data_IF_419761509790
#
_entry.id   IF_419761509790
#
_cell.length_a   1.000
_cell.length_b   1.000
_cell.length_c   1.000
_cell.angle_alpha   90.00
_cell.angle_beta   90.00
_cell.angle_gamma   90.00
#
_symmetry.space_group_name_H-M   'P 1'
#
loop_
_entity.id
_entity.type
_entity.pdbx_description
1 polymer ?
#
# COMPACT_ATOMS: atom_id res chain seq x y z
N UNK A 1 12.52 1.78 16.32
CA UNK A 1 11.41 0.71 16.33
C UNK A 1 10.80 0.45 14.69
N UNK A 2 10.42 -0.51 14.30
CA UNK A 2 10.14 -0.47 13.04
C UNK A 2 8.45 0.10 13.16
N UNK A 3 8.29 0.61 12.23
CA UNK A 3 6.84 1.39 12.02
C UNK A 3 6.51 1.25 10.25
N UNK A 4 5.00 1.52 9.83
CA UNK A 4 4.30 1.04 8.55
C UNK A 4 4.36 2.25 7.89
N UNK A 5 4.30 2.75 6.81
CA UNK A 5 4.05 3.74 6.20
C UNK A 5 2.90 3.16 5.26
N UNK A 6 1.74 3.84 5.22
CA UNK A 6 0.45 3.34 4.31
C UNK A 6 0.38 4.24 3.01
N UNK A 7 0.01 3.63 1.73
CA UNK A 7 0.29 4.37 0.84
C UNK A 7 -1.60 3.86 -0.24
N UNK A 8 -2.15 4.57 -0.65
CA UNK A 8 -3.17 4.53 -1.51
C UNK A 8 -2.93 4.60 -3.00
N UNK A 9 -3.51 3.98 -3.82
CA UNK A 9 -3.90 4.43 -5.46
C UNK A 9 -4.78 3.40 -5.67
N UNK A 10 -5.78 4.44 -6.24
CA UNK A 10 -7.08 4.21 -7.00
C UNK A 10 -6.72 4.15 -8.29
N UNK A 11 -6.80 3.89 -9.31
CA UNK A 11 -6.64 3.97 -10.72
C UNK A 11 -7.67 3.69 -12.05
N UNK A 12 -7.57 3.72 -13.24
CA UNK A 12 -8.42 3.18 -14.21
C UNK A 12 -7.58 2.12 -14.67
N UNK A 13 -6.09 2.57 -15.27
CA UNK A 13 -5.55 1.26 -15.69
C UNK A 13 -4.29 1.34 -14.53
N UNK A 14 -3.37 0.59 -14.91
CA UNK A 14 -1.69 0.48 -14.33
C UNK A 14 -1.03 1.76 -15.02
N UNK A 15 -0.57 2.76 -14.49
CA UNK A 15 0.25 3.73 -15.15
C UNK A 15 1.57 3.36 -16.08
N UNK A 16 1.70 4.05 -16.73
CA UNK A 16 2.69 3.68 -17.80
C UNK A 16 4.11 3.61 -16.96
N UNK A 17 5.26 3.12 -17.63
CA UNK A 17 6.25 3.21 -16.52
C UNK A 17 7.26 4.03 -16.30
N UNK A 18 7.21 5.37 -17.41
CA UNK A 18 7.63 6.77 -17.37
C UNK A 18 6.57 7.41 -16.16
N UNK A 19 5.36 7.39 -16.02
CA UNK A 19 4.74 7.86 -14.92
C UNK A 19 5.22 7.38 -13.37
N UNK A 20 5.57 6.17 -13.66
CA UNK A 20 5.41 5.11 -12.07
C UNK A 20 6.94 5.61 -11.97
N UNK A 21 8.21 5.79 -12.59
CA UNK A 21 9.22 6.00 -12.17
C UNK A 21 9.43 7.70 -11.52
N UNK A 22 8.34 8.73 -12.18
CA UNK A 22 8.20 9.97 -11.78
C UNK A 22 7.84 10.42 -10.44
N UNK A 23 9.03 10.50 -9.56
CA UNK A 23 8.77 10.64 -8.07
C UNK A 23 7.50 11.85 -8.01
N UNK A 24 7.29 12.77 -8.61
CA UNK A 24 6.41 13.85 -8.59
C UNK A 24 5.12 13.65 -8.72
N UNK A 25 4.95 12.38 -9.76
CA UNK A 25 3.22 11.68 -10.23
C UNK A 25 3.06 10.87 -8.79
N UNK A 26 1.33 11.57 -8.70
CA UNK A 26 0.81 10.68 -7.78
C UNK A 26 0.19 9.05 -8.47
N UNK A 27 0.70 8.40 -8.68
CA UNK A 27 0.77 7.36 -9.15
C UNK A 27 1.04 6.17 -8.55
N UNK A 28 0.79 4.48 -8.62
CA UNK A 28 1.39 3.61 -8.02
C UNK A 28 2.68 2.94 -8.46
N UNK A 29 4.07 3.28 -8.07
CA UNK A 29 5.36 2.86 -8.42
C UNK A 29 5.11 0.98 -8.84
N UNK A 30 6.08 0.63 -9.50
CA UNK A 30 6.59 -0.86 -9.65
C UNK A 30 6.91 -1.39 -8.37
N UNK A 31 7.87 -0.84 -7.87
CA UNK A 31 8.83 -0.90 -6.76
C UNK A 31 8.38 -0.50 -5.50
N UNK A 32 8.58 -1.39 -4.60
CA UNK A 32 8.53 -1.37 -3.04
C UNK A 32 8.77 -0.11 -2.49
N UNK A 33 10.46 0.12 -2.55
CA UNK A 33 10.83 1.08 -2.21
C UNK A 33 10.88 2.57 -3.09
N UNK A 34 10.11 2.87 -3.95
CA UNK A 34 9.82 3.92 -4.75
C UNK A 34 8.68 4.25 -3.97
N UNK A 35 7.75 4.16 -3.89
CA UNK A 35 6.81 4.70 -2.95
C UNK A 35 7.16 5.63 -1.72
N UNK A 36 8.23 4.98 -0.95
CA UNK A 36 8.87 6.22 -0.08
C UNK A 36 9.30 7.74 -1.15
N UNK A 37 9.51 7.54 -2.40
CA UNK A 37 9.38 8.89 -2.85
C UNK A 37 8.83 9.36 -3.70
N UNK A 38 7.57 8.60 -3.64
CA UNK A 38 6.03 9.30 -4.00
C UNK A 38 5.58 10.63 -3.15
N UNK A 39 4.96 11.68 -3.85
CA UNK A 39 4.30 12.57 -3.34
C UNK A 39 3.96 12.60 -1.68
N UNK A 40 3.83 13.30 -1.07
CA UNK A 40 3.40 13.25 0.32
C UNK A 40 1.89 13.16 0.31
N UNK A 41 1.18 13.46 -0.44
CA UNK A 41 -0.31 13.12 -0.99
C UNK A 41 -0.72 11.55 -0.85
N UNK A 42 0.35 10.76 -1.03
CA UNK A 42 -0.05 9.34 -1.47
C UNK A 42 0.23 8.86 0.10
N UNK A 43 0.78 9.32 0.86
CA UNK A 43 1.11 9.23 2.05
C UNK A 43 -0.09 9.12 2.74
N UNK A 44 -0.73 7.93 3.37
CA UNK A 44 -2.11 8.18 3.95
C UNK A 44 -2.40 7.84 5.86
N UNK A 45 -1.26 7.60 6.07
CA UNK A 45 -0.90 7.43 7.24
C UNK A 45 0.62 6.66 7.87
N UNK A 46 0.85 6.81 9.28
CA UNK A 46 1.95 6.26 9.95
C UNK A 46 1.57 5.08 10.98
N UNK A 47 1.70 4.15 11.35
CA UNK A 47 1.72 3.18 11.78
C UNK A 47 2.57 2.43 12.93
N UNK A 48 2.32 2.26 14.25
CA UNK A 48 3.71 2.13 15.06
C UNK A 48 3.11 0.41 15.43
N UNK A 49 1.55 -0.05 15.05
CA UNK A 49 1.74 -1.13 15.99
C UNK A 49 0.94 -1.76 14.85
N UNK A 50 1.25 -3.05 14.62
CA UNK A 50 0.72 -4.26 13.25
C UNK A 50 -0.90 -4.01 12.99
N UNK A 51 -1.49 -4.16 14.61
CA UNK A 51 -2.76 -4.32 14.56
C UNK A 51 -3.40 -2.50 14.21
N UNK A 52 -2.97 -1.36 14.47
CA UNK A 52 -3.54 -0.02 13.66
C UNK A 52 -3.24 -0.31 12.61
N UNK A 53 -2.56 -0.83 11.84
CA UNK A 53 -2.11 -0.59 10.24
C UNK A 53 -2.62 -2.05 9.83
N UNK A 54 -3.12 -2.87 10.17
CA UNK A 54 -4.30 -4.25 9.66
C UNK A 54 -5.41 -3.30 10.06
N UNK A 55 -5.66 -2.59 10.93
CA UNK A 55 -7.47 -2.14 11.02
C UNK A 55 -7.64 -0.98 10.37
N UNK A 56 -6.34 -0.25 9.48
CA UNK A 56 -6.65 0.85 8.71
C UNK A 56 -6.43 0.49 6.88
N UNK A 57 -6.03 -1.35 7.06
CA UNK A 57 -6.00 -1.96 5.77
C UNK A 57 -7.64 -2.59 5.70
N UNK A 58 -8.09 -2.91 6.74
CA UNK A 58 -9.09 -3.40 6.96
C UNK A 58 -10.28 -2.18 6.41
N UNK A 59 -10.56 -1.22 6.98
CA UNK A 59 -11.36 0.19 6.75
C UNK A 59 -11.18 0.12 5.23
N UNK A 60 -10.11 0.39 4.60
CA UNK A 60 -10.01 0.76 3.46
C UNK A 60 -10.39 -0.36 2.06
N UNK A 61 -10.42 -1.55 2.96
CA UNK A 61 -10.78 -2.34 1.69
C UNK A 61 -12.67 -2.68 1.98
N UNK A 62 -12.95 -2.28 2.71
CA UNK A 62 -14.32 -2.70 2.92
C UNK A 62 -15.35 -2.55 2.66
N UNK A 63 -15.00 -1.32 1.48
CA UNK A 63 -15.98 -1.17 0.18
C UNK A 63 -15.45 -1.50 -1.01
N UNK A 64 -14.44 -2.43 -0.92
CA UNK A 64 -13.92 -3.05 -2.26
C UNK A 64 -14.59 -4.17 -2.46
N UNK A 65 -14.63 -4.38 -3.42
CA UNK A 65 -15.13 -5.81 -4.28
C UNK A 65 -14.37 -6.05 -5.47
N UNK A 66 -13.38 -7.73 -5.14
CA UNK A 66 -12.62 -7.86 -7.10
C UNK A 66 -13.79 -8.05 -8.13
N UNK A 67 -13.32 -8.16 -8.66
CA UNK A 67 -13.50 -8.84 -9.82
C UNK A 67 -14.34 -10.03 -9.75
N UNK A 68 -14.95 -10.64 -10.56
CA UNK A 68 -15.21 -11.83 -10.07
C UNK A 68 -14.11 -13.14 -10.68
N UNK A 69 -14.11 -13.94 -9.62
CA UNK A 69 -12.25 -14.89 -10.24
C UNK A 69 -11.63 -14.68 -9.17
N UNK A 70 -11.40 -13.10 -8.98
CA UNK A 70 -10.34 -12.86 -8.34
C UNK A 70 -10.15 -13.23 -6.86
N UNK A 71 -9.11 -13.08 -5.70
CA UNK A 71 -8.57 -13.35 -4.47
C UNK A 71 -9.95 -12.48 -3.95
N UNK A 72 -10.50 -12.91 -3.27
CA UNK A 72 -11.40 -12.21 -1.98
C UNK A 72 -10.78 -11.29 -1.33
N UNK A 73 -10.93 -10.36 -0.83
CA UNK A 73 -10.80 -9.20 0.50
C UNK A 73 -10.13 -9.86 1.52
N UNK A 74 -11.12 -11.12 1.72
CA UNK A 74 -10.93 -11.54 3.35
C UNK A 74 -9.12 -12.31 3.33
N UNK A 75 -9.08 -12.93 2.16
CA UNK A 75 -7.77 -13.87 1.83
C UNK A 75 -6.29 -13.07 1.83
N UNK A 76 -6.99 -11.55 1.59
CA UNK A 76 -5.31 -10.34 1.04
C UNK A 76 -5.53 -9.98 2.94
N UNK A 77 -6.44 -9.68 3.36
CA UNK A 77 -6.39 -9.18 4.88
C UNK A 77 -6.00 -10.31 5.99
N UNK A 78 -6.02 -11.47 5.82
CA UNK A 78 -5.70 -12.76 6.48
C UNK A 78 -3.91 -12.82 5.72
N UNK A 79 -3.55 -12.57 4.97
CA UNK A 79 -2.48 -12.99 4.41
C UNK A 79 -1.24 -11.41 4.57
N UNK A 80 -2.15 -9.85 4.59
CA UNK A 80 -1.60 -8.94 5.28
C UNK A 80 -0.89 -8.79 6.52
N UNK A 81 -2.20 -9.51 7.10
CA UNK A 81 -2.11 -9.38 8.86
C UNK A 81 -0.76 -10.23 9.38
N UNK A 82 -0.80 -11.34 8.54
CA UNK A 82 0.35 -12.04 8.74
C UNK A 82 1.77 -12.17 8.35
N UNK A 83 1.81 -10.62 7.35
CA UNK A 83 2.90 -9.91 6.89
C UNK A 83 3.20 -8.96 8.17
N UNK A 84 2.64 -8.24 8.51
CA UNK A 84 2.26 -7.01 9.60
C UNK A 84 2.85 -7.73 10.93
N UNK A 85 2.44 -8.63 11.73
CA UNK A 85 3.04 -9.55 12.67
C UNK A 85 4.18 -9.91 12.45
N UNK A 86 4.45 -10.29 11.45
CA UNK A 86 6.05 -10.51 11.04
C UNK A 86 6.96 -9.29 11.07
N UNK A 87 6.83 -7.98 11.36
CA UNK A 87 7.46 -7.16 10.96
C UNK A 87 7.84 -6.53 9.28
N UNK A 88 6.80 -7.03 8.62
CA UNK A 88 7.12 -7.50 6.76
C UNK A 88 5.97 -6.22 6.08
N UNK A 89 6.11 -5.97 5.46
CA UNK A 89 5.29 -4.90 4.51
C UNK A 89 4.01 -5.76 4.01
N UNK A 90 2.92 -4.88 3.80
CA UNK A 90 1.93 -5.93 3.24
C UNK A 90 1.15 -4.86 2.13
N UNK A 91 1.43 -5.68 0.53
CA UNK A 91 0.85 -5.40 -0.34
C UNK A 91 -0.46 -5.86 -1.35
N UNK A 92 -1.06 -4.92 -0.76
CA UNK A 92 -2.83 -5.46 -1.50
C UNK A 92 -3.14 -4.95 -3.04
N UNK A 93 -3.28 -5.12 -3.74
CA UNK A 93 -3.20 -5.17 -5.26
C UNK A 93 -4.65 -5.90 -5.86
N UNK A 94 -5.61 -5.37 -6.37
CA UNK A 94 -6.27 -6.49 -6.95
C UNK A 94 -7.59 -5.10 -8.23
N UNK A 95 -7.67 -5.74 -9.04
CA UNK A 95 -8.79 -5.27 -10.08
C UNK A 95 -10.38 -5.30 -9.15
N UNK A 96 -11.34 -3.64 -9.75
CA UNK A 96 -11.94 -4.43 -9.06
C UNK A 96 -13.27 -3.67 -11.13
N UNK A 97 -13.99 -4.03 -11.25
CA UNK A 97 -14.75 -3.79 -12.50
C UNK A 97 -14.73 -2.23 -12.95
N UNK A 98 -13.78 -1.96 -13.93
CA UNK A 98 -12.94 -0.55 -14.35
C UNK A 98 -12.20 0.00 -13.70
N UNK A 99 -11.35 -0.61 -12.95
CA UNK A 99 -10.52 0.36 -11.62
C UNK A 99 -9.87 -0.93 -11.14
N UNK A 100 -8.43 -0.31 -10.70
CA UNK A 100 -7.42 -0.88 -10.17
C UNK A 100 -7.59 -0.48 -8.69
N UNK A 101 -7.00 -1.14 -7.52
CA UNK A 101 -6.99 -0.72 -6.08
C UNK A 101 -5.66 -1.56 -5.59
N UNK A 102 -4.82 -0.38 -4.89
CA UNK A 102 -3.71 -0.44 -4.00
C UNK A 102 -3.62 0.08 -3.57
N UNK A 103 -3.42 -0.47 -2.23
CA UNK A 103 -3.28 -0.26 -0.66
C UNK A 103 -1.83 -1.27 -0.23
N UNK A 104 -0.83 -0.04 0.41
CA UNK A 104 0.08 -0.73 1.02
C UNK A 104 0.31 -0.30 2.34
N UNK A 105 1.04 -1.40 3.01
CA UNK A 105 1.50 -0.52 4.17
C UNK A 105 3.33 -1.07 4.23
N UNK A 106 4.10 -0.29 4.21
CA UNK A 106 5.66 -0.67 4.16
C UNK A 106 6.49 -0.24 4.98
N UNK A 107 6.97 -1.41 5.62
CA UNK A 107 8.08 -1.15 6.56
C UNK A 107 8.88 -0.24 6.46
N UNK A 108 9.35 0.78 7.93
CA UNK A 108 10.25 1.16 7.44
C UNK A 108 10.98 1.16 9.31
N UNK A 109 12.38 1.30 9.15
CA UNK A 109 13.57 1.69 8.22
C UNK A 109 13.80 0.85 7.09
N UNK A 110 14.01 1.68 6.09
CA UNK A 110 14.07 0.86 4.74
C UNK A 110 15.21 1.56 3.86
N UNK A 111 16.03 0.35 3.95
CA UNK A 111 17.36 0.37 3.36
C UNK A 111 18.34 1.80 2.74
N UNK A 112 18.06 2.54 2.01
CA UNK A 112 19.12 3.96 1.75
C UNK A 112 17.35 4.93 1.84
N UNK A 113 16.10 4.27 1.53
CA UNK A 113 15.11 5.39 1.44
C UNK A 113 15.04 6.25 2.97
N UNK A 114 14.52 7.65 2.93
CA UNK A 114 14.15 8.71 3.80
C UNK A 114 12.88 7.97 4.76
N UNK A 115 13.07 8.10 5.86
CA UNK A 115 11.85 8.02 6.15
C UNK A 115 10.53 8.86 5.96
N UNK A 116 9.58 9.02 5.25
CA UNK A 116 8.46 9.52 4.73
C UNK A 116 7.79 10.58 6.08
N UNK A 117 8.06 10.09 7.41
CA UNK A 117 7.21 10.92 8.19
C UNK A 117 8.17 10.27 9.61
N UNK A 118 9.10 11.17 9.74
CA UNK A 118 10.33 10.76 10.48
C UNK A 118 10.20 11.11 12.09
N UNK A 119 8.84 11.75 12.39
CA UNK A 119 8.07 12.25 13.58
C UNK A 119 8.37 11.05 14.80
#
# INVERSE_FOLDING_TARGET
>A
MHHWHAYGYTGHEIPPDSQARDDSRAVMPRELDAWFRKPGTMLVGTYHHADEAYAWLAEELREHAPVPGGLSVELHLKHAHRMLQLGQDAYVGYYEPGRIIVRTLLTCPRGKERCPDPR
#
